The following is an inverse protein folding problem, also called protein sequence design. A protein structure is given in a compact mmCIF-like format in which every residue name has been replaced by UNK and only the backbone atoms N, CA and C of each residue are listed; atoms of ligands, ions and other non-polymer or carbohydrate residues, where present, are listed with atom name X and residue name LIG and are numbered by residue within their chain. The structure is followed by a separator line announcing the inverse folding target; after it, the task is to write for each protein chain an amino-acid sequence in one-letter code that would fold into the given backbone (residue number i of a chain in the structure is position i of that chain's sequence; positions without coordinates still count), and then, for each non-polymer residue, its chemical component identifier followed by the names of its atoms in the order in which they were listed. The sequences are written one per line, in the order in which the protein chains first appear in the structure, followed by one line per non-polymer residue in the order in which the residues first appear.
data_IF_432628495635
#
_entry.id   IF_432628495635
#
_cell.length_a   1.000
_cell.length_b   1.000
_cell.length_c   1.000
_cell.angle_alpha   90.00
_cell.angle_beta   90.00
_cell.angle_gamma   90.00
#
_symmetry.space_group_name_H-M   'P 1'
#
loop_
_entity.id
_entity.type
_entity.pdbx_description
1 polymer ?
#
# COMPACT_ATOMS: atom_id res chain seq x y z
N UNK A 1 40.25 -38.67 -47.92
CA UNK A 1 41.07 -38.09 -46.72
C UNK A 1 41.43 -37.30 -47.23
N UNK A 2 41.38 -35.93 -45.74
CA UNK A 2 41.66 -34.89 -45.39
C UNK A 2 39.90 -34.29 -45.19
N UNK A 3 40.16 -33.83 -43.63
CA UNK A 3 39.14 -33.68 -42.70
C UNK A 3 38.72 -32.40 -42.51
N UNK A 4 37.27 -32.29 -42.27
CA UNK A 4 36.55 -30.97 -41.99
C UNK A 4 37.29 -30.09 -40.65
N UNK A 5 38.16 -28.98 -41.02
CA UNK A 5 38.55 -28.42 -39.73
C UNK A 5 37.64 -26.89 -40.26
N UNK A 6 36.68 -26.80 -39.73
CA UNK A 6 35.73 -25.42 -39.42
C UNK A 6 34.75 -26.35 -38.73
N UNK A 7 34.33 -25.64 -37.88
CA UNK A 7 32.63 -26.06 -36.88
C UNK A 7 33.68 -26.56 -35.33
N UNK A 8 34.50 -25.88 -34.90
CA UNK A 8 34.50 -26.03 -33.28
C UNK A 8 34.26 -24.44 -32.86
N UNK A 9 33.42 -24.10 -32.15
CA UNK A 9 33.47 -22.78 -31.25
C UNK A 9 31.91 -21.88 -32.07
N UNK A 10 30.72 -23.45 -31.85
CA UNK A 10 29.27 -22.42 -31.19
C UNK A 10 28.82 -23.93 -30.45
N UNK A 11 29.27 -24.59 -30.05
CA UNK A 11 28.04 -25.56 -28.77
C UNK A 11 28.47 -25.25 -27.42
N UNK A 12 29.25 -24.72 -26.95
CA UNK A 12 29.66 -24.93 -25.66
C UNK A 12 29.03 -23.88 -25.11
N UNK A 13 28.51 -22.59 -25.44
CA UNK A 13 27.69 -21.38 -25.07
C UNK A 13 26.35 -21.19 -25.04
N UNK A 14 25.63 -22.42 -25.32
CA UNK A 14 23.71 -22.75 -25.38
C UNK A 14 23.22 -23.85 -24.21
N UNK A 15 24.38 -24.13 -23.41
CA UNK A 15 24.08 -25.02 -22.56
C UNK A 15 24.31 -24.34 -20.87
N UNK A 16 24.75 -23.52 -20.67
CA UNK A 16 25.62 -22.18 -19.81
C UNK A 16 24.18 -21.51 -19.68
N UNK A 17 23.70 -21.37 -20.38
CA UNK A 17 22.91 -20.32 -20.74
C UNK A 17 21.35 -20.82 -20.55
N UNK A 18 20.88 -22.00 -20.23
CA UNK A 18 19.55 -22.75 -19.93
C UNK A 18 19.72 -23.24 -18.34
N UNK A 19 21.02 -23.36 -17.62
CA UNK A 19 20.97 -23.91 -16.47
C UNK A 19 20.80 -22.54 -15.22
N UNK A 20 20.97 -21.52 -15.92
CA UNK A 20 21.02 -19.97 -15.51
C UNK A 20 19.74 -19.54 -15.57
N UNK A 21 18.97 -20.15 -16.05
CA UNK A 21 17.54 -19.47 -16.27
C UNK A 21 16.68 -20.62 -15.11
N UNK A 22 17.03 -21.34 -14.61
CA UNK A 22 16.27 -22.39 -13.87
C UNK A 22 16.59 -22.20 -12.07
N UNK A 23 17.13 -21.24 -11.83
CA UNK A 23 17.47 -20.83 -10.24
C UNK A 23 17.12 -19.42 -9.91
N UNK A 24 15.94 -18.85 -10.30
CA UNK A 24 16.03 -17.35 -10.25
C UNK A 24 14.21 -17.76 -9.41
N UNK A 25 13.24 -18.37 -9.65
CA UNK A 25 12.17 -19.21 -9.65
C UNK A 25 11.61 -18.73 -8.15
N UNK A 26 12.26 -19.10 -6.85
CA UNK A 26 11.89 -19.22 -5.43
C UNK A 26 12.35 -18.18 -4.42
N UNK A 27 12.81 -16.83 -4.92
CA UNK A 27 13.17 -15.79 -3.62
C UNK A 27 12.69 -14.84 -4.13
N UNK A 28 12.33 -14.26 -5.39
CA UNK A 28 11.48 -12.94 -5.45
C UNK A 28 10.08 -12.87 -4.54
N UNK A 29 10.11 -13.39 -3.25
CA UNK A 29 9.83 -12.40 -2.16
C UNK A 29 10.87 -10.84 -2.37
N UNK A 30 10.10 -10.45 -4.05
CA UNK A 30 10.62 -8.93 -3.91
C UNK A 30 10.37 -8.17 -2.50
N UNK A 31 11.79 -7.96 -1.55
CA UNK A 31 12.13 -7.08 -0.57
C UNK A 31 12.07 -5.53 -1.19
N UNK A 32 10.55 -4.97 -0.94
CA UNK A 32 11.08 -3.33 -0.58
C UNK A 32 12.17 -2.81 0.12
N UNK A 33 12.67 -2.19 -0.85
CA UNK A 33 13.87 -1.06 0.25
C UNK A 33 13.13 -0.62 1.48
N UNK A 34 12.08 -0.39 1.80
CA UNK A 34 11.60 0.14 3.26
C UNK A 34 11.35 -0.99 4.22
N UNK A 35 11.09 -1.68 4.17
CA UNK A 35 10.59 -2.91 4.43
C UNK A 35 8.95 -3.10 4.63
N UNK A 36 8.31 -2.66 3.61
CA UNK A 36 6.79 -2.72 3.46
C UNK A 36 6.66 -4.04 2.68
N UNK A 37 6.02 -4.72 3.23
CA UNK A 37 5.35 -6.47 2.24
C UNK A 37 4.62 -6.33 1.25
N UNK A 38 4.83 -6.65 -0.50
CA UNK A 38 3.74 -6.97 -1.06
C UNK A 38 3.00 -7.92 -1.03
N UNK A 39 1.73 -8.01 -0.70
CA UNK A 39 0.44 -9.15 -0.90
C UNK A 39 -0.49 -8.66 -1.33
N UNK A 40 -0.78 -8.94 -2.51
CA UNK A 40 -1.93 -8.24 -3.09
C UNK A 40 -3.15 -8.61 -2.96
N UNK A 41 -4.46 -8.20 -2.41
CA UNK A 41 -5.38 -8.25 -2.09
C UNK A 41 -6.55 -8.90 -2.96
N UNK A 42 -7.53 -9.45 -3.07
CA UNK A 42 -8.16 -10.27 -4.31
C UNK A 42 -8.56 -9.86 -4.93
N UNK A 43 -8.33 -9.51 -6.12
CA UNK A 43 -8.75 -9.29 -7.76
C UNK A 43 -10.42 -8.88 -7.50
N UNK A 44 -11.01 -9.74 -6.76
CA UNK A 44 -12.36 -9.44 -6.71
C UNK A 44 -12.28 -7.68 -5.68
N UNK A 45 -11.43 -7.55 -5.37
CA UNK A 45 -11.66 -6.91 -4.16
C UNK A 45 -11.28 -5.03 -4.20
N UNK A 46 -10.81 -4.79 -5.62
CA UNK A 46 -10.09 -3.26 -6.02
C UNK A 46 -10.11 -3.04 -7.24
N UNK A 47 -10.25 -1.85 -8.27
CA UNK A 47 -10.38 -1.70 -9.61
C UNK A 47 -9.10 -1.61 -10.20
N UNK A 48 -8.46 -1.94 -10.78
CA UNK A 48 -7.21 -1.56 -12.00
C UNK A 48 -7.56 -0.24 -12.69
N UNK A 49 -6.70 0.67 -12.44
CA UNK A 49 -6.52 1.90 -12.56
C UNK A 49 -7.53 3.13 -11.67
N UNK A 50 -7.89 4.23 -11.77
CA UNK A 50 -8.08 5.43 -11.38
C UNK A 50 -9.41 5.81 -12.03
N UNK A 51 -9.62 5.45 -13.63
CA UNK A 51 -9.80 6.51 -14.17
C UNK A 51 -9.86 7.26 -14.79
N UNK A 52 -8.43 7.85 -14.53
CA UNK A 52 -7.71 9.42 -14.51
C UNK A 52 -8.20 10.52 -13.74
N UNK A 53 -9.12 9.55 -12.52
CA UNK A 53 -8.57 10.38 -10.77
C UNK A 53 -7.50 10.91 -11.06
N UNK A 54 -6.64 12.20 -10.26
CA UNK A 54 -5.35 12.07 -9.63
C UNK A 54 -5.95 11.55 -8.02
N UNK A 55 -4.37 11.82 -7.46
CA UNK A 55 -4.30 11.03 -6.21
C UNK A 55 -4.18 12.31 -5.24
N UNK A 56 -5.36 12.90 -4.51
CA UNK A 56 -4.91 13.93 -3.50
C UNK A 56 -5.38 14.05 -2.19
N UNK A 57 -5.95 13.01 -1.49
CA UNK A 57 -6.53 12.56 -0.27
C UNK A 57 -5.52 11.09 -0.16
N UNK A 58 -5.11 11.25 1.23
CA UNK A 58 -4.82 9.73 1.88
C UNK A 58 -5.92 10.01 2.91
N UNK A 59 -6.49 8.79 3.03
CA UNK A 59 -7.76 8.64 4.21
C UNK A 59 -6.86 7.67 5.19
N UNK A 60 -7.32 7.88 6.65
CA UNK A 60 -6.40 7.04 7.56
C UNK A 60 -7.66 6.06 8.01
N UNK A 61 -7.97 4.98 8.35
CA UNK A 61 -8.59 4.26 9.13
C UNK A 61 -8.15 2.87 10.16
N UNK A 62 -9.11 2.56 10.88
CA UNK A 62 -8.43 1.56 11.61
C UNK A 62 -8.96 0.64 11.52
N UNK A 63 -8.56 -0.78 11.66
CA UNK A 63 -9.24 -2.16 11.23
C UNK A 63 -10.16 -2.77 11.86
N UNK A 64 -10.36 -2.23 13.22
CA UNK A 64 -11.23 -2.76 14.34
C UNK A 64 -10.48 -3.88 14.36
N UNK A 65 -9.13 -4.42 14.42
CA UNK A 65 -8.91 -5.69 14.22
C UNK A 65 -7.04 -6.13 14.33
N UNK A 66 -7.14 -6.95 14.10
CA UNK A 66 -5.58 -7.40 14.16
C UNK A 66 -5.19 -7.05 13.02
N UNK A 67 -3.78 -6.61 12.14
CA UNK A 67 -2.71 -7.02 11.18
C UNK A 67 -3.17 -8.11 10.10
N UNK A 68 -3.08 -8.99 10.96
CA UNK A 68 -3.44 -10.22 10.05
C UNK A 68 -4.41 -10.26 9.43
N UNK A 69 -5.76 -10.17 10.27
CA UNK A 69 -7.04 -10.08 10.27
C UNK A 69 -7.27 -9.72 9.11
N UNK A 70 -7.44 -8.02 8.49
CA UNK A 70 -7.31 -7.21 7.76
C UNK A 70 -6.78 -7.61 6.63
N UNK A 71 -5.20 -8.18 7.05
CA UNK A 71 -4.63 -8.80 5.26
C UNK A 71 -5.58 -9.88 4.95
N UNK A 72 -5.90 -10.63 5.41
CA UNK A 72 -6.93 -12.06 5.55
C UNK A 72 -8.30 -11.80 4.62
N UNK A 73 -8.57 -10.50 5.47
CA UNK A 73 -9.78 -10.37 4.89
C UNK A 73 -10.13 -9.57 3.52
N UNK A 74 -9.14 -8.80 3.08
CA UNK A 74 -8.59 -8.51 1.80
C UNK A 74 -8.49 -9.43 0.98
N UNK A 75 -7.81 -10.54 1.27
CA UNK A 75 -7.39 -11.77 0.27
C UNK A 75 -8.89 -13.10 0.20
N UNK A 76 -10.35 -12.55 1.07
CA UNK A 76 -11.20 -13.36 0.24
C UNK A 76 -12.21 -12.38 -1.07
N UNK A 77 -12.48 -13.49 -2.03
CA UNK A 77 -12.95 -12.74 -2.58
C UNK A 77 -14.48 -12.25 -2.32
N UNK A 78 -15.22 -12.39 -1.85
CA UNK A 78 -16.09 -12.36 -1.13
C UNK A 78 -16.43 -10.85 -0.24
N UNK A 79 -15.07 -10.35 0.04
CA UNK A 79 -15.08 -9.30 1.21
C UNK A 79 -15.37 -8.07 0.61
N UNK A 80 -15.99 -7.76 -0.81
CA UNK A 80 -15.95 -6.47 -1.90
C UNK A 80 -15.41 -5.41 -1.07
N UNK A 81 -14.20 -5.51 -0.11
CA UNK A 81 -13.87 -4.42 0.45
C UNK A 81 -12.03 -4.30 0.31
N UNK A 82 -10.91 -3.65 0.28
CA UNK A 82 -9.77 -3.40 0.23
C UNK A 82 -9.03 -2.32 0.72
N UNK A 83 -7.84 -2.19 1.04
CA UNK A 83 -6.85 -0.85 1.23
C UNK A 83 -5.81 -0.97 0.78
N UNK A 84 -4.79 0.59 0.43
CA UNK A 84 -3.40 0.49 -0.04
C UNK A 84 -2.39 -0.39 1.01
N UNK A 85 -2.44 0.16 2.00
CA UNK A 85 -1.95 -0.67 2.75
C UNK A 85 -2.67 -0.53 4.38
N UNK A 86 -2.13 -1.95 4.96
CA UNK A 86 -2.11 -2.68 6.32
C UNK A 86 -0.80 -2.26 7.22
N UNK A 87 -1.35 -1.54 8.19
CA UNK A 87 -0.03 -1.13 9.19
C UNK A 87 -0.24 -1.94 10.93
N UNK A 88 0.33 -2.51 10.83
CA UNK A 88 1.07 -2.84 11.90
C UNK A 88 1.25 -1.89 13.12
N UNK A 89 1.31 -2.45 14.75
CA UNK A 89 1.85 -1.31 15.79
C UNK A 89 3.11 -1.30 16.18
N UNK A 90 3.55 -2.40 15.31
CA UNK A 90 5.11 -2.58 15.18
C UNK A 90 5.86 -1.84 14.29
N UNK A 91 4.96 -1.09 13.23
CA UNK A 91 5.72 -0.36 12.20
C UNK A 91 5.71 -1.26 10.73
N UNK A 92 5.38 -2.96 11.06
CA UNK A 92 5.23 -3.87 10.25
C UNK A 92 4.28 -3.24 8.88
N UNK A 93 4.51 -3.46 7.71
CA UNK A 93 3.46 -2.69 6.88
C UNK A 93 3.27 -4.04 5.46
N UNK A 94 2.15 -3.66 4.98
CA UNK A 94 2.06 -4.80 3.92
C UNK A 94 1.20 -3.55 2.83
N UNK A 95 1.53 -3.79 1.68
CA UNK A 95 0.89 -2.96 0.73
C UNK A 95 0.14 -3.69 -0.52
N UNK A 96 -1.45 -3.67 -0.33
CA UNK A 96 -2.35 -4.35 -0.52
C UNK A 96 -2.79 -4.19 -2.26
N UNK A 97 -3.13 -2.93 -2.32
CA UNK A 97 -3.24 -2.46 -3.37
C UNK A 97 -2.61 -1.63 -4.24
N UNK A 98 -2.01 -1.82 -5.50
CA UNK A 98 -0.98 -0.98 -5.94
C UNK A 98 -1.51 0.92 -5.85
N UNK A 99 -0.61 1.73 -5.50
CA UNK A 99 -1.21 3.19 -6.11
C UNK A 99 -1.90 3.76 -6.99
N UNK A 100 -1.61 2.72 -8.18
CA UNK A 100 -2.34 2.93 -9.46
C UNK A 100 -3.70 2.44 -9.96
N UNK A 101 -4.17 1.70 -8.68
CA UNK A 101 -5.31 1.19 -8.92
C UNK A 101 -5.97 2.14 -7.38
N UNK A 102 -7.62 1.59 -7.55
CA UNK A 102 -8.53 2.08 -7.19
C UNK A 102 -8.93 1.15 -5.17
N UNK A 103 -8.53 0.97 -4.72
CA UNK A 103 -8.81 0.56 -3.13
C UNK A 103 -9.89 0.36 -3.13
N UNK A 104 -11.12 -0.41 -2.76
CA UNK A 104 -12.37 -0.02 -2.32
C UNK A 104 -13.04 -0.15 -0.33
N UNK A 105 -12.43 1.21 0.34
CA UNK A 105 -12.87 1.25 1.67
C UNK A 105 -13.68 2.63 1.54
N UNK A 106 -13.54 3.71 1.22
CA UNK A 106 -14.17 5.15 1.73
C UNK A 106 -15.12 5.55 0.03
N UNK A 107 -15.66 4.43 0.02
CA UNK A 107 -17.09 4.86 -0.97
C UNK A 107 -16.47 5.50 -2.13
N UNK A 108 -17.34 6.73 -1.88
CA UNK A 108 -17.37 7.76 -3.24
C UNK A 108 -15.72 8.38 -3.40
N UNK A 109 -14.77 8.78 -2.81
CA UNK A 109 -13.42 9.25 -2.80
C UNK A 109 -12.65 8.31 -2.87
N UNK A 110 -13.07 6.32 -3.27
CA UNK A 110 -11.44 5.56 -3.58
C UNK A 110 -10.90 5.97 -4.73
N UNK A 111 -11.58 6.70 -6.13
CA UNK A 111 -10.40 6.85 -6.93
C UNK A 111 -9.52 8.35 -6.81
N UNK A 112 -9.87 8.75 -5.58
CA UNK A 112 -8.99 10.29 -5.35
C UNK A 112 -7.98 9.58 -4.18
N UNK A 113 -8.13 9.02 -3.50
CA UNK A 113 -7.72 8.55 -2.06
C UNK A 113 -6.27 7.35 -2.25
N UNK A 114 -5.41 7.40 -1.35
CA UNK A 114 -4.87 6.40 -1.04
C UNK A 114 -5.26 6.04 0.86
N UNK A 115 -5.33 4.73 0.65
CA UNK A 115 -6.09 4.39 1.80
C UNK A 115 -4.91 3.61 2.67
N UNK A 116 -5.02 3.68 4.03
CA UNK A 116 -3.95 3.17 5.45
C UNK A 116 -5.34 2.55 6.24
N UNK A 117 -5.18 1.08 6.80
CA UNK A 117 -5.52 0.62 7.83
C UNK A 117 -4.32 0.02 8.72
N UNK A 118 -5.38 1.08 9.66
CA UNK A 118 -4.17 0.84 11.10
C UNK A 118 -4.63 -0.62 11.89
N UNK A 119 -3.46 -0.95 12.05
CA UNK A 119 -3.89 -2.49 13.18
C UNK A 119 -4.54 -1.79 14.82
N UNK A 120 -5.32 -2.07 15.23
CA UNK A 120 -6.34 -1.53 16.29
C UNK A 120 -7.49 -1.30 16.11
N UNK A 121 -7.87 -0.46 16.90
CA UNK A 121 -9.13 0.22 17.59
C UNK A 121 -9.44 1.53 17.52
N UNK A 122 -10.20 2.20 16.60
CA UNK A 122 -11.14 3.71 16.54
C UNK A 122 -10.75 4.33 18.24
N UNK A 123 -11.54 3.67 19.15
CA UNK A 123 -11.77 3.59 20.28
C UNK A 123 -11.29 3.20 21.77
N UNK A 124 -9.41 2.73 20.82
CA UNK A 124 -8.72 2.52 21.95
C UNK A 124 -6.64 3.37 21.63
N UNK A 125 -6.68 3.96 22.94
CA UNK A 125 -5.49 4.68 23.06
C UNK A 125 -4.36 4.74 22.60
N UNK A 126 -4.62 2.80 22.92
CA UNK A 126 -2.85 1.95 22.70
C UNK A 126 -2.95 1.48 21.61
N UNK A 127 -3.64 1.86 20.62
CA UNK A 127 -3.24 1.64 19.26
C UNK A 127 -2.22 2.40 18.63
N UNK A 128 -2.20 3.72 19.37
CA UNK A 128 -0.91 4.71 18.54
C UNK A 128 0.32 4.42 19.97
N UNK A 129 -0.05 3.48 20.40
CA UNK A 129 1.46 3.60 21.09
C UNK A 129 2.24 2.20 21.05
N UNK A 130 3.63 2.17 20.93
CA UNK A 130 4.22 1.12 21.22
C UNK A 130 5.46 1.09 22.38
N UNK A 131 5.05 0.59 23.91
CA UNK A 131 5.84 -0.13 24.70
C UNK A 131 4.83 -0.01 26.06
N UNK A 132 4.28 -0.61 26.68
CA UNK A 132 5.17 -0.58 28.29
C UNK A 132 5.96 -1.38 29.24
N UNK A 133 6.57 -2.38 28.31
CA UNK A 133 7.73 -3.43 28.64
C UNK A 133 9.18 -3.23 28.69
N UNK A 134 9.96 -2.00 29.35
CA UNK A 134 11.04 -2.22 29.43
C UNK A 134 11.51 -1.09 30.59
N UNK A 135 12.09 -1.09 31.93
CA UNK A 135 12.24 -0.38 33.17
C UNK A 135 13.07 0.20 32.72
N UNK A 136 14.46 0.37 31.43
CA UNK A 136 15.35 1.15 31.20
C UNK A 136 15.04 2.03 29.95
N UNK A 137 14.10 2.75 30.38
CA UNK A 137 13.71 4.09 29.68
C UNK A 137 14.89 5.24 29.55
N UNK A 138 14.96 5.68 28.55
CA UNK A 138 15.88 7.26 28.82
C UNK A 138 14.44 8.00 28.94
N UNK A 139 14.45 8.78 30.12
CA UNK A 139 13.73 9.76 30.74
C UNK A 139 13.16 10.87 29.29
N UNK A 140 13.13 10.67 28.34
CA UNK A 140 12.91 11.66 27.18
C UNK A 140 11.81 10.58 26.10
N UNK A 141 11.71 9.18 26.02
CA UNK A 141 11.25 8.80 24.68
C UNK A 141 9.67 8.13 25.00
N UNK A 142 8.86 8.97 25.55
CA UNK A 142 7.79 8.80 26.16
C UNK A 142 6.50 8.32 24.73
N UNK A 143 7.46 8.20 23.86
CA UNK A 143 6.25 7.77 22.49
C UNK A 143 6.66 6.79 20.88
N UNK A 144 7.82 5.78 21.18
CA UNK A 144 8.08 4.94 20.52
C UNK A 144 6.63 4.71 19.40
N UNK A 145 6.58 5.07 18.27
CA UNK A 145 4.97 4.86 17.62
C UNK A 145 5.60 4.37 16.64
N UNK A 146 6.20 3.60 15.95
CA UNK A 146 6.74 2.82 14.93
C UNK A 146 5.61 2.77 13.62
N UNK A 147 4.13 2.32 14.16
CA UNK A 147 3.26 2.58 13.34
C UNK A 147 2.63 3.82 12.61
N UNK A 148 2.86 4.83 13.13
CA UNK A 148 2.96 6.49 12.73
C UNK A 148 4.04 6.99 12.04
N UNK A 149 4.88 6.56 12.19
CA UNK A 149 6.76 6.53 11.80
C UNK A 149 6.45 6.10 10.10
N UNK A 150 5.95 4.89 10.31
CA UNK A 150 5.75 4.26 9.07
C UNK A 150 4.62 4.52 8.17
N UNK A 151 4.03 5.13 8.85
CA UNK A 151 2.47 5.96 8.11
C UNK A 151 2.99 7.35 7.60
N UNK A 152 3.65 8.28 8.40
CA UNK A 152 4.21 9.23 7.94
C UNK A 152 5.37 9.21 6.72
N UNK A 153 5.88 8.09 6.81
CA UNK A 153 7.01 7.86 5.90
C UNK A 153 6.55 7.53 4.08
N UNK A 154 5.36 6.53 4.53
CA UNK A 154 4.84 6.27 3.19
C UNK A 154 4.20 7.73 2.64
N UNK A 155 3.05 8.39 3.48
CA UNK A 155 2.58 9.51 3.21
C UNK A 155 2.75 10.96 2.80
N UNK A 156 4.41 10.83 3.25
CA UNK A 156 5.45 11.80 2.64
C UNK A 156 5.66 11.30 1.04
N UNK A 157 6.14 10.03 1.18
CA UNK A 157 6.80 10.05 0.09
C UNK A 157 5.80 9.86 -1.20
N UNK A 158 4.23 9.68 -1.17
CA UNK A 158 3.64 10.23 -1.98
C UNK A 158 2.99 11.82 -2.05
N UNK A 159 3.28 12.64 -1.24
CA UNK A 159 3.75 14.01 -1.45
C UNK A 159 4.11 14.68 -2.24
N UNK A 160 5.39 14.18 -2.16
CA UNK A 160 6.93 14.24 -3.37
C UNK A 160 6.43 13.98 -3.96
N UNK A 161 5.83 12.84 -4.59
CA UNK A 161 5.45 12.16 -5.93
C UNK A 161 4.89 13.15 -6.57
N UNK A 162 4.94 13.55 -7.86
CA UNK A 162 3.96 14.17 -8.76
C UNK A 162 3.40 13.32 -9.76
N UNK A 163 3.93 12.44 -10.83
CA UNK A 163 3.62 11.31 -11.29
C UNK A 163 4.14 9.87 -11.32
N UNK A 164 3.40 8.64 -11.67
CA UNK A 164 3.49 7.37 -11.54
C UNK A 164 2.79 6.59 -12.53
N UNK A 165 3.16 5.93 -13.77
CA UNK A 165 2.09 5.02 -14.60
C UNK A 165 0.90 5.86 -14.61
N UNK A 166 0.96 7.18 -15.29
CA UNK A 166 -0.05 7.72 -15.66
C UNK A 166 -0.88 8.11 -14.48
N UNK A 167 -0.86 8.29 -13.62
CA UNK A 167 -1.65 8.86 -12.19
C UNK A 167 -0.84 10.24 -11.71
N UNK A 168 -1.91 10.87 -11.94
CA UNK A 168 -1.03 12.37 -11.08
C UNK A 168 -0.94 12.32 -9.59
N UNK A 169 -0.63 12.86 -8.70
CA UNK A 169 -0.33 12.91 -7.35
C UNK A 169 -0.22 14.46 -7.17
N UNK A 170 -1.45 14.82 -6.20
CA UNK A 170 -1.40 16.03 -5.49
C UNK A 170 -2.12 15.99 -4.00
N UNK A 171 -1.80 15.81 -3.44
CA UNK A 171 -1.69 15.46 -1.92
C UNK A 171 -1.13 16.85 -1.16
N UNK A 172 -1.62 18.20 -0.69
CA UNK A 172 -1.32 18.36 -0.07
C UNK A 172 -0.64 18.18 1.20
N UNK A 173 0.37 18.52 1.79
CA UNK A 173 1.09 18.14 3.37
C UNK A 173 -0.28 18.95 4.36
N UNK A 174 -1.38 18.76 4.26
CA UNK A 174 -2.30 19.41 5.14
C UNK A 174 -3.28 18.02 5.96
N UNK A 175 -3.85 18.55 6.93
CA UNK A 175 -4.96 18.23 7.68
C UNK A 175 -6.00 18.89 7.74
N UNK A 176 -7.17 19.03 7.10
CA UNK A 176 -8.30 20.42 6.81
C UNK A 176 -9.16 19.56 7.88
N UNK A 177 -9.65 20.46 8.38
CA UNK A 177 -10.81 20.78 9.54
C UNK A 177 -12.14 20.18 8.82
N UNK A 178 -11.94 19.86 7.47
CA UNK A 178 -13.49 19.92 6.94
C UNK A 178 -13.89 18.42 7.54
N UNK A 179 -15.57 18.49 7.46
CA UNK A 179 -16.09 17.04 7.52
C UNK A 179 -16.95 17.01 6.75
N UNK A 180 -17.52 15.64 6.57
CA UNK A 180 -18.45 15.34 5.40
C UNK A 180 -19.82 16.02 5.72
N UNK A 181 -20.55 17.29 4.53
CA UNK A 181 -21.83 17.64 5.35
C UNK A 181 -23.21 16.34 4.83
N UNK A 182 -23.94 16.93 5.54
CA UNK A 182 -24.90 15.77 5.18
C UNK A 182 -25.52 16.32 3.63
N UNK A 183 -26.22 15.12 2.97
CA UNK A 183 -27.03 15.34 1.49
C UNK A 183 -27.50 14.57 1.74
N UNK A 184 -29.11 14.69 1.91
CA UNK A 184 -30.28 14.49 1.45
C UNK A 184 -30.45 12.78 1.14
N UNK A 185 -29.92 13.49 -0.44
CA UNK A 185 -30.01 12.23 -1.16
C UNK A 185 -28.59 10.84 -1.37
N UNK A 186 -27.95 11.22 -0.48
CA UNK A 186 -26.59 10.26 -0.45
C UNK A 186 -25.71 10.34 0.88
N UNK A 187 -26.41 10.98 1.86
CA UNK A 187 -25.94 11.14 3.43
C UNK A 187 -24.79 12.04 3.25
N UNK A 188 -23.43 12.12 4.33
CA UNK A 188 -22.94 13.10 4.13
C UNK A 188 -21.80 12.99 3.43
N UNK A 189 -21.09 13.86 2.42
CA UNK A 189 -20.13 14.05 1.47
C UNK A 189 -19.33 15.03 1.92
N UNK A 190 -18.04 14.80 1.95
CA UNK A 190 -16.84 15.66 1.63
C UNK A 190 -16.82 16.11 0.59
N UNK A 191 -16.32 17.93 0.55
CA UNK A 191 -16.37 18.25 -0.77
C UNK A 191 -15.09 17.85 -1.21
N UNK A 192 -15.44 17.51 -3.04
CA UNK A 192 -14.77 17.35 -3.89
C UNK A 192 -13.08 18.68 -3.98
N UNK A 193 -13.15 19.78 -3.35
CA UNK A 193 -12.55 20.64 -3.07
C UNK A 193 -11.48 20.26 -1.72
N UNK A 194 -11.73 19.41 -1.10
CA UNK A 194 -10.98 19.23 0.15
C UNK A 194 -9.95 17.86 -0.25
N UNK A 195 -8.60 18.51 0.14
CA UNK A 195 -7.22 17.23 -0.38
C UNK A 195 -6.34 17.46 1.10
N UNK A 196 -5.30 16.15 1.07
CA UNK A 196 -4.72 16.01 2.09
C UNK A 196 -4.85 14.67 2.53
N UNK A 197 -4.53 15.16 4.25
CA UNK A 197 -5.07 13.47 5.32
C UNK A 197 -6.19 13.72 5.75
N UNK A 198 -7.03 12.82 5.83
CA UNK A 198 -7.85 13.03 6.52
C UNK A 198 -8.38 11.54 7.04
N UNK A 199 -9.18 11.81 7.81
CA UNK A 199 -10.12 10.59 8.73
C UNK A 199 -11.39 9.96 8.30
N UNK A 200 -11.28 8.31 8.27
CA UNK A 200 -12.56 8.02 7.35
C UNK A 200 -13.90 8.70 8.17
N UNK A 201 -14.33 9.15 9.33
CA UNK A 201 -14.83 9.57 10.33
C UNK A 201 -15.22 11.23 9.36
N UNK A 202 -14.08 11.48 8.64
CA UNK A 202 -14.36 12.96 7.91
C UNK A 202 -15.18 13.01 7.31
N UNK A 203 -14.54 11.89 6.28
CA UNK A 203 -15.29 11.43 4.96
C UNK A 203 -16.90 10.59 5.02
N UNK A 204 -16.95 10.08 6.52
CA UNK A 204 -18.65 9.62 6.60
C UNK A 204 -19.21 10.07 8.16
N UNK A 205 -19.25 11.15 8.42
CA UNK A 205 -19.07 11.79 9.67
C UNK A 205 -20.15 11.44 10.38
N UNK A 206 -21.23 10.68 9.32
CA UNK A 206 -23.09 10.02 10.26
C UNK A 206 -22.62 8.49 10.71
N UNK A 207 -21.58 7.69 9.79
CA UNK A 207 -21.39 6.37 9.77
C UNK A 207 -20.19 5.55 9.91
N UNK A 208 -18.80 6.62 10.40
CA UNK A 208 -17.54 5.93 10.65
C UNK A 208 -17.12 6.74 11.42
N UNK A 209 -16.17 6.24 12.40
CA UNK A 209 -15.66 7.20 13.56
C UNK A 209 -14.00 6.51 13.58
N UNK A 210 -13.86 5.75 12.99
CA UNK A 210 -12.02 5.95 12.38
C UNK A 210 -11.54 7.02 12.10
N UNK A 211 -10.45 7.00 12.48
CA UNK A 211 -9.03 6.42 12.78
C UNK A 211 -9.54 6.85 14.69
N UNK A 212 -10.62 7.36 14.66
CA UNK A 212 -11.04 7.75 16.38
C UNK A 212 -10.25 8.82 16.91
N UNK A 213 -11.14 9.41 18.15
CA UNK A 213 -10.65 10.62 19.17
C UNK A 213 -9.28 10.80 19.34
N UNK A 214 -8.40 9.26 19.43
CA UNK A 214 -7.18 9.08 20.01
C UNK A 214 -6.24 8.72 19.11
N UNK A 215 -6.83 8.98 17.48
CA UNK A 215 -5.57 9.60 16.45
C UNK A 215 -4.56 10.63 17.06
N UNK A 216 -3.14 10.57 17.05
CA UNK A 216 -2.68 11.50 17.40
C UNK A 216 -2.49 12.78 16.36
N UNK A 217 -2.90 13.16 15.68
CA UNK A 217 -3.49 14.22 14.21
C UNK A 217 -1.69 14.99 14.27
N UNK A 218 -1.59 15.99 15.31
CA UNK A 218 -0.62 16.71 15.47
C UNK A 218 0.67 16.19 15.59
N UNK A 219 1.06 15.11 16.40
CA UNK A 219 2.14 14.00 16.41
C UNK A 219 2.58 13.65 15.04
N UNK A 220 1.48 12.94 14.23
CA UNK A 220 1.36 12.35 13.06
C UNK A 220 1.71 13.24 11.89
N UNK A 221 1.29 14.47 11.76
CA UNK A 221 1.41 15.71 10.80
C UNK A 221 2.94 16.33 11.25
N UNK A 222 3.53 16.86 12.18
CA UNK A 222 4.83 16.80 12.45
C UNK A 222 6.06 15.39 12.14
N UNK A 223 5.50 14.33 12.30
CA UNK A 223 6.38 13.26 11.92
C UNK A 223 6.50 13.71 9.72
N UNK A 224 5.20 13.77 9.80
CA UNK A 224 5.11 14.10 7.73
C UNK A 224 6.19 15.41 7.63
N UNK A 225 6.07 16.34 7.90
CA UNK A 225 7.25 17.55 8.28
C UNK A 225 8.34 17.05 7.96
N UNK A 226 9.03 16.19 9.17
CA UNK A 226 10.09 15.74 9.44
C UNK A 226 10.99 15.27 7.97
N UNK A 227 9.97 14.27 7.46
CA UNK A 227 10.56 13.65 6.37
C UNK A 227 10.60 14.60 4.95
N UNK A 228 9.11 15.06 5.22
CA UNK A 228 9.36 16.26 4.17
C UNK A 228 10.76 17.15 3.89
N UNK A 229 10.77 18.06 4.84
CA UNK A 229 12.27 18.46 5.13
C UNK A 229 13.44 18.02 5.58
N UNK A 230 13.48 16.50 5.27
CA UNK A 230 14.91 15.74 5.53
C UNK A 230 15.04 15.51 6.74
N UNK A 231 14.53 16.16 8.30
CA UNK A 231 14.95 16.21 9.53
C UNK A 231 14.97 14.17 9.71
N UNK A 232 14.45 13.74 9.20
CA UNK A 232 14.25 11.78 9.14
C UNK A 232 14.51 11.70 7.87
N UNK A 233 15.64 9.96 7.92
CA UNK A 233 16.14 9.87 6.86
C UNK A 233 14.91 9.39 5.88
N UNK A 234 14.34 9.75 5.12
CA UNK A 234 13.70 9.01 4.05
C UNK A 234 14.29 7.88 3.28
N UNK A 235 12.96 6.71 3.18
CA UNK A 235 13.44 5.68 2.74
C UNK A 235 12.63 5.73 1.51
N UNK A 236 13.25 5.05 0.64
CA UNK A 236 12.28 5.05 -1.01
C UNK A 236 11.69 3.83 -0.50
N UNK A 237 10.03 4.16 -1.27
CA UNK A 237 9.06 3.34 -1.19
C UNK A 237 8.78 2.54 -3.13
N UNK A 238 9.36 1.90 -3.31
CA UNK A 238 8.87 1.29 -4.64
C UNK A 238 7.85 1.25 -4.65
N UNK A 239 6.96 1.41 -5.68
CA UNK A 239 5.74 0.92 -6.16
C UNK A 239 5.60 -0.38 -6.32
N UNK A 240 5.20 -1.41 -6.34
CA UNK A 240 5.17 -2.80 -6.73
C UNK A 240 4.71 -2.57 -8.18
N UNK A 241 6.28 -2.61 -9.17
CA UNK A 241 6.76 -2.11 -10.57
C UNK A 241 5.73 -3.15 -11.28
N UNK A 242 4.54 -2.54 -11.79
CA UNK A 242 3.91 -3.36 -12.79
C UNK A 242 4.20 -4.73 -13.39
N UNK A 243 4.48 -6.11 -12.74
CA UNK A 243 4.75 -7.12 -12.68
C UNK A 243 3.36 -7.27 -14.11
N UNK A 244 3.79 -7.02 -14.89
CA UNK A 244 3.05 -7.60 -16.39
C UNK A 244 2.63 -9.28 -16.39
N UNK A 245 1.32 -9.27 -16.16
CA UNK A 245 0.50 -10.44 -16.65
C UNK A 245 1.13 -10.99 -17.66
N UNK A 246 2.12 -11.77 -18.20
CA UNK A 246 2.43 -12.81 -18.97
C UNK A 246 1.30 -13.88 -18.58
N UNK A 247 0.25 -14.46 -18.85
CA UNK A 247 -0.55 -15.49 -18.76
C UNK A 247 0.32 -16.76 -18.24
N UNK A 248 -0.28 -17.42 -17.07
CA UNK A 248 -1.01 -19.26 -17.73
C UNK A 248 -1.84 -19.33 -18.24
N UNK A 249 -1.87 -18.97 -19.32
CA UNK A 249 -3.50 -19.36 -20.42
C UNK A 249 -2.46 -19.55 -21.79
N UNK A 250 -2.38 -20.48 -22.23
CA UNK A 250 -2.58 -21.71 -23.33
C UNK A 250 -1.40 -22.44 -23.66
N UNK A 251 -1.42 -23.48 -22.71
CA UNK A 251 -0.82 -25.28 -23.36
C UNK A 251 -1.72 -25.56 -23.65
N UNK A 252 -2.12 -25.30 -25.39
CA UNK A 252 -2.75 -26.62 -25.82
C UNK A 252 -2.39 -27.94 -25.68
N UNK A 253 -3.12 -29.01 -25.28
CA UNK A 253 -2.58 -30.40 -25.78
C UNK A 253 -3.59 -30.91 -26.88
N UNK A 254 -2.88 -30.30 -28.25
CA UNK A 254 -2.90 -31.24 -29.64
C UNK A 254 -2.26 -32.15 -29.42
N UNK A 255 -3.02 -33.41 -28.70
CA UNK A 255 -3.54 -35.03 -28.90
C UNK A 255 -3.51 -35.19 -30.24
N UNK A 256 -2.22 -35.85 -30.67
CA UNK A 256 -2.24 -37.07 -31.99
C UNK A 256 -2.98 -37.41 -31.82
N UNK A 257 -4.03 -37.50 -32.89
CA UNK A 257 -4.53 -38.39 -33.64
C UNK A 257 -3.84 -40.33 -33.95
N UNK A 258 -4.50 -40.60 -33.63
CA UNK A 258 -3.49 -42.89 -34.07
C UNK A 258 -4.57 -42.92 -35.16
N UNK A 259 -3.42 -43.52 -36.34
CA UNK A 259 -4.29 -44.06 -37.41
C UNK A 259 -5.05 -45.51 -36.72
#
# INVERSE_FOLDING_TARGET
MLTHTVIRIRLVILCTFLMAMASTTLNAAVGYPSGVVWDQADSSNFTTGRSGNLLDLVVIHTTEGSYQSAINWFNNPAANVSAHYVIDKDGSATQMVSSWSTAWTQTYVNKRALSFEMAGYSNDPNTWVYCEHEPEYVAGAKNYRPNLYKLANIVAFFMEKTTGSGITYDIPNAHPTDVGYYYSSNGPRLSSSVKGVVGHNQVQADQKSDPGQYFPWADFMGMVDDYLDGTLPSTTIPEPGAFLLLGLGSLGFVARRKR
#
